data_IF_063822021731
#
_entry.id   IF_063822021731
#
_cell.length_a   1.000
_cell.length_b   1.000
_cell.length_c   1.000
_cell.angle_alpha   90.00
_cell.angle_beta   90.00
_cell.angle_gamma   90.00
#
_symmetry.space_group_name_H-M   'P 1'
#
loop_
_entity.id
_entity.type
_entity.pdbx_description
1 polymer ?
#
# COMPACT_ATOMS: atom_id res chain seq x y z
N UNK A 1 4.01 -61.25 -13.83
CA UNK A 1 3.99 -62.71 -13.77
C UNK A 1 2.92 -63.52 -13.38
N UNK A 2 1.82 -64.13 -14.23
CA UNK A 2 1.31 -64.41 -13.41
C UNK A 2 1.54 -66.23 -12.96
N UNK A 3 2.17 -66.24 -11.61
CA UNK A 3 2.28 -68.20 -11.25
C UNK A 3 1.36 -68.70 -10.77
N UNK A 4 0.91 -69.76 -11.37
CA UNK A 4 -0.31 -70.90 -11.35
C UNK A 4 -1.51 -69.73 -11.42
N UNK A 5 -2.09 -69.75 -12.74
CA UNK A 5 -3.69 -69.88 -12.59
C UNK A 5 -5.05 -68.79 -12.62
N UNK A 6 -4.33 -68.01 -11.75
CA UNK A 6 -5.17 -67.03 -11.03
C UNK A 6 -4.50 -65.62 -10.93
N UNK A 7 -4.89 -64.78 -12.42
CA UNK A 7 -4.62 -63.48 -12.34
C UNK A 7 -5.69 -62.86 -11.11
N UNK A 8 -5.13 -62.19 -9.96
CA UNK A 8 -5.93 -61.19 -9.10
C UNK A 8 -5.72 -59.65 -10.10
N UNK A 9 -7.12 -59.53 -10.93
CA UNK A 9 -7.01 -58.55 -11.30
C UNK A 9 -6.94 -57.14 -10.43
N UNK A 10 -5.77 -56.68 -10.70
CA UNK A 10 -5.90 -54.99 -9.46
C UNK A 10 -4.97 -54.17 -10.39
N UNK A 11 -4.39 -52.84 -9.40
CA UNK A 11 -4.41 -51.38 -10.15
C UNK A 11 -3.26 -51.51 -11.33
N UNK A 12 -2.51 -52.42 -11.28
CA UNK A 12 -1.93 -52.58 -12.91
C UNK A 12 -2.46 -52.75 -13.98
N UNK A 13 -3.38 -53.43 -14.13
CA UNK A 13 -4.40 -53.80 -14.80
C UNK A 13 -5.11 -53.20 -15.46
N UNK A 14 -5.09 -51.63 -14.82
CA UNK A 14 -6.25 -50.94 -15.03
C UNK A 14 -5.51 -49.80 -16.60
N UNK A 15 -6.72 -49.39 -17.16
CA UNK A 15 -6.05 -48.56 -18.72
C UNK A 15 -5.74 -47.17 -17.73
N UNK A 16 -5.26 -46.47 -18.18
CA UNK A 16 -4.91 -44.82 -17.16
C UNK A 16 -6.12 -44.19 -17.67
N UNK A 17 -6.13 -43.55 -16.31
CA UNK A 17 -5.34 -43.46 -15.23
C UNK A 17 -5.84 -44.66 -14.65
N UNK A 18 -4.29 -45.54 -13.53
CA UNK A 18 -4.38 -46.44 -13.26
C UNK A 18 -5.54 -46.45 -11.43
N UNK A 19 -4.70 -45.02 -11.07
CA UNK A 19 -5.15 -44.24 -9.72
C UNK A 19 -6.32 -43.16 -9.65
N UNK A 20 -7.15 -43.49 -8.96
CA UNK A 20 -7.91 -41.98 -9.21
C UNK A 20 -7.92 -41.27 -7.60
N UNK A 21 -8.35 -40.08 -8.17
CA UNK A 21 -8.20 -38.88 -6.30
C UNK A 21 -9.56 -39.09 -5.99
N UNK A 22 -9.59 -38.78 -4.64
CA UNK A 22 -10.76 -38.79 -4.11
C UNK A 22 -11.97 -40.28 -3.87
N UNK A 23 -12.76 -40.10 -3.95
CA UNK A 23 -13.54 -41.45 -3.77
C UNK A 23 -14.32 -41.36 -5.37
N UNK A 24 -14.04 -42.39 -5.94
CA UNK A 24 -14.65 -42.47 -7.77
C UNK A 24 -15.10 -43.95 -8.01
N UNK A 25 -16.34 -44.45 -7.99
CA UNK A 25 -17.20 -45.45 -7.79
C UNK A 25 -16.74 -46.16 -9.36
N UNK A 26 -15.99 -45.63 -10.18
CA UNK A 26 -15.73 -46.02 -11.77
C UNK A 26 -13.90 -46.65 -11.30
N UNK A 27 -13.27 -46.14 -10.19
CA UNK A 27 -11.84 -46.95 -9.99
C UNK A 27 -12.20 -47.95 -9.70
N UNK A 28 -12.63 -48.61 -10.42
CA UNK A 28 -12.72 -50.10 -9.84
C UNK A 28 -12.19 -51.59 -10.15
N UNK A 29 -11.73 -52.61 -9.53
CA UNK A 29 -11.33 -53.67 -10.50
C UNK A 29 -12.46 -54.91 -10.03
N UNK A 30 -12.35 -56.17 -10.88
CA UNK A 30 -13.34 -57.27 -10.63
C UNK A 30 -12.60 -57.82 -10.98
N UNK A 31 -12.05 -59.16 -9.97
CA UNK A 31 -11.01 -60.22 -9.49
C UNK A 31 -12.00 -60.95 -10.29
N UNK A 32 -10.93 -62.58 -10.75
CA UNK A 32 -12.17 -64.01 -11.87
C UNK A 32 -12.95 -64.56 -10.41
N UNK A 33 -12.91 -64.27 -9.19
CA UNK A 33 -13.72 -64.47 -7.89
C UNK A 33 -14.57 -63.28 -7.99
N UNK A 34 -15.19 -62.41 -8.83
CA UNK A 34 -16.26 -61.51 -8.40
C UNK A 34 -16.01 -60.31 -7.57
N UNK A 35 -14.76 -60.36 -6.82
CA UNK A 35 -14.46 -59.64 -5.33
C UNK A 35 -14.08 -58.52 -6.33
N UNK A 36 -14.80 -57.07 -5.64
CA UNK A 36 -14.39 -56.04 -5.70
C UNK A 36 -13.13 -55.49 -5.43
N UNK A 37 -12.52 -54.40 -6.16
CA UNK A 37 -11.72 -53.57 -4.87
C UNK A 37 -11.80 -52.50 -5.99
N UNK A 38 -10.88 -51.34 -5.32
CA UNK A 38 -11.05 -49.88 -5.85
C UNK A 38 -9.41 -49.29 -5.83
N UNK A 39 -9.01 -48.72 -6.69
CA UNK A 39 -7.95 -48.36 -6.77
C UNK A 39 -8.25 -46.57 -6.79
N UNK A 40 -8.70 -46.00 -6.41
CA UNK A 40 -8.98 -44.55 -5.75
C UNK A 40 -8.84 -44.01 -4.28
N UNK A 41 -8.42 -43.10 -3.78
CA UNK A 41 -7.71 -42.88 -2.45
C UNK A 41 -8.59 -42.92 -1.38
N UNK A 42 -10.17 -43.19 -1.76
CA UNK A 42 -11.01 -43.43 -0.94
C UNK A 42 -10.66 -44.65 -0.23
N UNK A 43 -10.44 -45.72 -1.18
CA UNK A 43 -10.31 -47.32 -0.49
C UNK A 43 -9.70 -47.37 0.08
N UNK A 44 -8.73 -46.61 1.16
CA UNK A 44 -7.70 -46.88 2.09
C UNK A 44 -9.22 -46.52 3.40
N UNK A 45 -9.63 -45.80 3.52
CA UNK A 45 -10.91 -45.91 4.74
C UNK A 45 -11.88 -46.08 4.51
N UNK A 46 -12.22 -47.13 3.26
CA UNK A 46 -13.65 -48.11 3.34
C UNK A 46 -12.71 -49.08 3.59
N UNK A 47 -11.29 -49.17 3.27
CA UNK A 47 -11.05 -50.99 3.70
C UNK A 47 -11.10 -51.87 2.51
N UNK A 48 -10.95 -51.02 1.20
CA UNK A 48 -11.80 -52.00 -0.21
C UNK A 48 -10.66 -51.81 -1.21
N UNK A 49 -9.58 -51.46 -0.68
CA UNK A 49 -8.48 -51.28 -1.66
C UNK A 49 -8.23 -52.68 -2.59
N UNK A 50 -7.50 -52.51 -3.74
CA UNK A 50 -6.83 -53.67 -4.36
C UNK A 50 -5.64 -53.95 -3.82
N UNK A 51 -5.02 -55.19 -3.71
CA UNK A 51 -3.76 -55.77 -2.79
C UNK A 51 -3.08 -54.96 -3.14
N UNK A 52 -2.89 -54.58 -4.81
CA UNK A 52 -1.43 -53.69 -5.69
C UNK A 52 -1.86 -52.51 -5.20
N UNK A 53 -2.67 -52.01 -4.58
CA UNK A 53 -2.77 -50.32 -4.49
C UNK A 53 -1.70 -49.92 -3.66
N UNK A 54 -0.94 -50.30 -2.70
CA UNK A 54 0.32 -49.27 -2.47
C UNK A 54 1.60 -49.91 -3.44
N UNK A 55 1.64 -50.73 -4.19
CA UNK A 55 2.85 -50.83 -4.85
C UNK A 55 2.52 -49.83 -6.40
N UNK A 56 1.61 -50.08 -6.91
CA UNK A 56 1.06 -48.86 -7.88
C UNK A 56 0.62 -47.73 -8.17
N UNK A 57 -0.45 -47.62 -7.11
CA UNK A 57 -0.61 -45.89 -6.82
C UNK A 57 0.06 -45.53 -5.95
N UNK A 58 1.41 -45.49 -5.75
CA UNK A 58 2.52 -44.65 -4.87
C UNK A 58 1.81 -43.85 -4.16
N UNK A 59 0.89 -43.32 -3.52
CA UNK A 59 0.61 -42.06 -2.51
C UNK A 59 2.02 -41.92 -2.09
N UNK A 60 2.80 -40.86 -2.66
CA UNK A 60 4.03 -40.77 -1.45
C UNK A 60 2.83 -39.60 -0.19
N UNK A 61 3.21 -39.92 0.43
CA UNK A 61 2.49 -39.14 1.72
C UNK A 61 2.15 -37.62 1.47
N UNK A 62 0.80 -37.68 2.09
CA UNK A 62 0.16 -36.25 1.89
C UNK A 62 1.69 -35.58 2.87
N UNK A 63 2.22 -34.03 2.10
CA UNK A 63 2.81 -33.18 2.33
C UNK A 63 2.74 -31.97 2.61
N UNK A 64 2.19 -31.59 3.73
CA UNK A 64 1.35 -30.63 4.30
C UNK A 64 2.51 -28.90 4.07
N UNK A 65 2.02 -27.98 3.48
CA UNK A 65 2.68 -26.28 3.53
C UNK A 65 3.31 -26.45 4.69
N UNK A 66 4.74 -26.31 4.72
CA UNK A 66 5.62 -25.28 5.55
C UNK A 66 5.92 -24.14 5.32
N UNK A 67 5.94 -23.43 6.09
CA UNK A 67 6.21 -21.17 5.76
C UNK A 67 7.19 -21.27 7.17
N UNK A 68 8.24 -20.50 5.93
CA UNK A 68 8.89 -19.58 7.20
C UNK A 68 8.76 -18.84 7.84
N UNK A 69 9.47 -18.22 9.05
CA UNK A 69 9.34 -17.13 9.93
C UNK A 69 8.68 -15.62 9.07
N UNK A 70 7.49 -15.19 10.19
CA UNK A 70 7.27 -13.81 9.55
C UNK A 70 8.86 -13.04 9.37
N UNK A 71 8.69 -12.54 8.59
CA UNK A 71 9.38 -11.06 7.90
C UNK A 71 9.36 -9.88 9.06
N UNK A 72 10.70 -8.73 9.48
CA UNK A 72 10.31 -7.70 9.67
C UNK A 72 8.87 -7.34 9.14
N UNK A 73 7.68 -6.41 10.02
CA UNK A 73 7.17 -5.47 9.90
C UNK A 73 7.93 -4.12 8.69
N UNK A 74 7.05 -4.14 8.22
CA UNK A 74 7.53 -2.45 6.88
C UNK A 74 7.40 -1.81 7.96
N UNK A 75 7.93 -0.53 7.29
CA UNK A 75 7.92 0.84 7.90
C UNK A 75 6.42 1.20 7.70
N UNK A 76 6.06 2.04 8.52
CA UNK A 76 4.39 2.69 8.77
C UNK A 76 4.04 3.26 7.19
N UNK A 77 3.16 3.34 5.89
CA UNK A 77 2.91 3.63 5.06
C UNK A 77 2.92 5.16 4.82
N UNK A 78 2.42 5.69 6.03
CA UNK A 78 1.95 7.38 6.36
C UNK A 78 3.38 7.60 7.13
N UNK A 79 3.91 8.84 6.59
CA UNK A 79 4.40 9.36 7.15
C UNK A 79 4.64 10.25 9.00
N UNK A 80 3.19 10.58 8.81
CA UNK A 80 2.35 11.14 10.34
C UNK A 80 1.20 10.43 9.95
N UNK A 81 0.90 9.82 11.75
CA UNK A 81 -0.78 9.82 11.76
C UNK A 81 -0.64 8.18 11.54
N UNK A 82 -2.01 7.74 11.00
CA UNK A 82 -2.66 6.75 10.71
C UNK A 82 -1.80 6.19 9.46
N UNK A 83 -1.42 5.20 9.45
CA UNK A 83 -0.92 4.18 8.06
C UNK A 83 -1.21 2.92 8.46
N UNK A 84 -0.40 2.01 7.43
CA UNK A 84 -0.36 0.32 7.54
C UNK A 84 0.63 0.03 7.39
N UNK A 85 1.30 -0.83 7.86
CA UNK A 85 2.44 -1.73 7.82
C UNK A 85 1.86 -3.16 7.77
N UNK A 86 3.02 -3.96 6.73
CA UNK A 86 2.66 -5.01 6.24
C UNK A 86 4.18 -6.25 6.34
N UNK A 87 3.78 -7.27 6.63
CA UNK A 87 5.00 -8.07 6.89
C UNK A 87 4.35 -9.62 6.12
N UNK A 88 5.63 -10.41 5.59
CA UNK A 88 5.51 -11.44 4.58
C UNK A 88 6.19 -12.44 4.91
N UNK A 89 5.82 -13.24 4.74
CA UNK A 89 6.65 -15.22 4.60
C UNK A 89 6.41 -15.49 3.87
N UNK A 90 7.18 -16.45 3.64
CA UNK A 90 7.29 -17.79 2.20
C UNK A 90 7.49 -18.76 2.76
N UNK A 91 6.98 -19.60 1.31
CA UNK A 91 6.72 -20.86 1.87
C UNK A 91 7.69 -21.31 1.26
N UNK A 92 8.04 -22.67 2.02
CA UNK A 92 9.44 -23.80 2.76
C UNK A 92 9.08 -24.53 1.84
N UNK A 93 8.27 -25.52 2.04
CA UNK A 93 7.71 -26.53 1.29
C UNK A 93 6.43 -26.19 0.91
N UNK A 94 5.97 -26.41 -0.50
CA UNK A 94 4.54 -26.28 -1.01
C UNK A 94 3.90 -27.62 -0.80
N UNK A 95 2.73 -27.51 -0.29
CA UNK A 95 1.77 -28.68 -0.18
C UNK A 95 1.42 -29.41 -1.74
N UNK A 96 1.66 -31.17 -1.22
CA UNK A 96 1.45 -31.79 -1.91
C UNK A 96 0.72 -33.31 -2.18
N UNK A 97 0.08 -33.51 -2.73
CA UNK A 97 -0.87 -35.13 -2.86
C UNK A 97 -1.66 -34.85 -1.86
N UNK A 98 -2.09 -33.55 -1.30
CA UNK A 98 -3.58 -33.69 -1.14
C UNK A 98 -3.13 -33.00 0.63
N UNK A 99 -1.80 -32.79 1.19
CA UNK A 99 -1.63 -31.99 1.94
C UNK A 99 -2.27 -30.83 2.45
N UNK A 100 -1.94 -30.17 3.38
CA UNK A 100 -2.61 -28.67 3.62
C UNK A 100 -2.56 -27.71 3.34
N UNK A 101 -3.37 -27.05 2.66
CA UNK A 101 -2.78 -25.78 2.17
C UNK A 101 -1.91 -24.79 2.94
N UNK A 102 -1.09 -23.84 2.57
CA UNK A 102 0.03 -22.70 2.74
C UNK A 102 -1.44 -21.58 3.58
N UNK A 103 -0.99 -21.40 4.75
CA UNK A 103 -1.54 -20.60 5.38
C UNK A 103 -1.10 -19.00 4.72
N UNK A 104 -1.96 -17.97 5.77
CA UNK A 104 -1.72 -16.68 5.13
C UNK A 104 -0.10 -16.03 5.08
N UNK A 105 0.53 -16.13 3.66
CA UNK A 105 1.51 -15.80 3.58
C UNK A 105 2.03 -14.27 3.81
N UNK A 106 0.92 -13.02 3.90
CA UNK A 106 0.68 -11.65 4.21
C UNK A 106 -0.01 -11.10 5.05
N UNK A 107 0.36 -10.31 6.26
CA UNK A 107 0.11 -9.88 6.98
C UNK A 107 -0.44 -8.30 7.49
N UNK A 108 -1.51 -7.78 7.49
CA UNK A 108 -1.67 -6.08 7.42
C UNK A 108 -2.17 -5.87 8.68
N UNK A 109 -1.65 -4.85 9.47
CA UNK A 109 -2.33 -3.98 10.29
C UNK A 109 -2.47 -2.32 10.57
N UNK A 110 -3.15 -1.82 11.09
CA UNK A 110 -2.78 -0.61 11.45
C UNK A 110 -1.46 -0.04 11.95
N UNK A 111 -0.80 1.13 11.98
CA UNK A 111 0.22 1.51 12.32
C UNK A 111 -0.19 3.23 12.60
N UNK A 112 0.40 3.56 13.65
CA UNK A 112 1.03 5.15 13.96
C UNK A 112 2.29 5.76 13.66
N UNK A 113 2.33 6.48 12.81
CA UNK A 113 3.85 7.36 12.23
C UNK A 113 3.49 8.57 13.23
N UNK A 114 5.13 8.75 14.19
CA UNK A 114 5.27 9.98 14.92
C UNK A 114 6.57 9.64 14.48
N UNK A 115 6.83 10.99 13.60
CA UNK A 115 7.99 11.14 13.19
C UNK A 115 7.91 13.15 13.46
N UNK A 116 9.55 13.23 13.19
CA UNK A 116 9.93 15.05 13.90
C UNK A 116 9.01 15.84 13.25
N UNK A 117 8.72 15.41 11.18
CA UNK A 117 7.97 15.59 10.40
C UNK A 117 6.48 16.11 11.01
N UNK A 118 6.08 15.14 11.51
CA UNK A 118 4.37 15.75 12.04
C UNK A 118 4.22 16.88 13.29
N UNK A 119 5.71 17.42 13.27
CA UNK A 119 5.70 18.80 13.59
C UNK A 119 4.86 19.71 12.73
N UNK A 120 5.76 19.32 11.37
CA UNK A 120 5.05 19.87 10.42
C UNK A 120 3.79 20.09 9.92
N UNK A 121 3.01 18.74 10.08
CA UNK A 121 2.16 18.69 10.00
C UNK A 121 1.25 19.43 10.74
N UNK A 122 0.94 19.92 11.56
CA UNK A 122 0.34 20.45 12.32
C UNK A 122 0.53 22.04 12.39
N UNK A 123 1.41 22.46 11.61
CA UNK A 123 1.24 24.04 11.52
C UNK A 123 0.67 24.74 10.46
N UNK A 124 -0.10 25.85 10.82
CA UNK A 124 -1.32 26.11 10.59
C UNK A 124 -0.26 27.12 9.33
N UNK A 125 -0.88 27.24 7.82
CA UNK A 125 0.32 27.83 7.21
C UNK A 125 -1.00 29.19 7.00
N UNK A 126 -0.06 30.63 7.06
CA UNK A 126 -1.09 31.43 6.81
C UNK A 126 -0.44 32.19 5.68
N UNK A 127 -1.53 32.79 4.61
CA UNK A 127 -1.49 32.79 3.17
C UNK A 127 -1.73 34.51 2.75
N UNK A 128 -1.26 34.82 1.57
CA UNK A 128 -1.83 36.67 1.38
C UNK A 128 -1.83 36.36 -0.14
N UNK A 129 -2.46 37.03 -0.98
CA UNK A 129 -2.81 37.06 -2.20
C UNK A 129 -1.17 37.64 -3.00
N UNK A 130 -1.43 36.79 -4.03
CA UNK A 130 0.50 37.48 -4.59
C UNK A 130 0.51 39.08 -4.96
N UNK A 131 -0.59 39.70 -4.94
CA UNK A 131 -0.18 41.30 -4.78
C UNK A 131 0.17 41.94 -4.05
N UNK A 132 0.42 41.31 -2.76
CA UNK A 132 1.39 41.66 -1.16
C UNK A 132 2.61 41.01 -1.94
N UNK A 133 3.21 40.34 -2.82
CA UNK A 133 4.36 40.13 -3.09
C UNK A 133 5.49 41.29 -2.93
N UNK A 134 6.60 41.57 -1.90
CA UNK A 134 7.75 42.11 -1.79
C UNK A 134 8.78 42.43 -3.33
N UNK A 135 8.63 42.84 -4.27
CA UNK A 135 9.82 43.05 -4.86
C UNK A 135 10.92 43.32 -4.51
N UNK A 136 11.72 42.55 -4.45
CA UNK A 136 13.51 43.00 -3.90
C UNK A 136 13.70 44.20 -4.33
N UNK A 137 13.60 44.92 -5.68
CA UNK A 137 14.63 45.43 -6.33
C UNK A 137 13.94 47.20 -5.49
N UNK A 138 13.75 46.87 -4.29
CA UNK A 138 13.31 48.45 -3.39
C UNK A 138 15.07 49.51 -3.85
N UNK A 139 15.19 50.47 -3.70
CA UNK A 139 15.79 51.02 -4.61
C UNK A 139 16.60 51.47 -3.15
N UNK A 140 15.80 51.75 -2.00
CA UNK A 140 15.67 52.23 -0.61
C UNK A 140 16.36 51.51 0.60
N UNK A 141 16.26 50.61 -0.06
CA UNK A 141 17.19 49.01 1.34
C UNK A 141 18.73 49.33 0.95
N UNK A 142 18.51 50.19 2.42
CA UNK A 142 20.06 50.08 2.94
C UNK A 142 20.79 48.98 2.95
N UNK A 143 22.00 49.27 2.26
CA UNK A 143 23.40 48.69 1.78
C UNK A 143 23.79 48.05 2.76
N UNK A 144 23.46 47.83 3.81
CA UNK A 144 24.22 46.39 5.28
C UNK A 144 22.96 45.23 4.85
N UNK A 145 21.92 45.74 4.71
CA UNK A 145 20.79 44.55 4.72
C UNK A 145 21.10 43.79 3.66
N UNK A 146 21.71 43.79 2.24
CA UNK A 146 22.52 43.32 1.33
C UNK A 146 23.02 42.28 1.51
N UNK A 147 24.12 41.88 2.42
CA UNK A 147 24.74 40.79 2.91
C UNK A 147 23.77 39.56 3.64
N UNK A 148 22.70 39.89 3.83
CA UNK A 148 21.83 38.14 4.08
C UNK A 148 21.84 38.07 2.70
N UNK A 149 22.60 36.32 2.34
CA UNK A 149 22.24 35.10 1.39
C UNK A 149 20.78 36.08 1.40
N UNK A 150 20.73 35.84 -0.19
CA UNK A 150 19.03 35.89 -0.39
C UNK A 150 18.89 34.61 -1.17
N UNK A 151 18.14 33.69 -0.01
CA UNK A 151 17.67 32.82 0.25
C UNK A 151 16.75 32.54 -0.96
N UNK A 152 16.88 31.49 -1.55
CA UNK A 152 15.80 31.18 -3.35
C UNK A 152 14.57 31.00 -2.78
N UNK A 153 13.42 31.97 -3.25
CA UNK A 153 12.27 31.36 -3.36
C UNK A 153 11.63 29.93 -3.77
N UNK A 154 10.85 29.43 -3.40
CA UNK A 154 10.29 28.00 -3.91
C UNK A 154 8.64 28.09 -4.13
N UNK A 155 8.03 27.45 -4.52
CA UNK A 155 6.56 26.68 -4.56
C UNK A 155 6.12 25.94 -4.35
N UNK A 156 5.17 25.87 -3.82
CA UNK A 156 4.54 24.59 -3.60
C UNK A 156 2.93 24.14 -4.10
N UNK A 157 2.76 23.22 -4.91
CA UNK A 157 0.92 22.71 -5.27
C UNK A 157 0.48 22.58 -4.25
N UNK A 158 -0.79 23.04 -4.02
CA UNK A 158 -1.42 22.21 -2.99
C UNK A 158 -2.92 22.53 -3.42
N UNK A 159 -3.81 20.92 -3.03
CA UNK A 159 -4.57 21.00 -3.53
C UNK A 159 -5.94 20.99 -2.12
N UNK A 160 -6.73 22.43 -2.57
CA UNK A 160 -7.44 22.22 -1.46
C UNK A 160 -8.42 21.36 -1.46
N UNK A 161 -8.65 20.94 -0.28
CA UNK A 161 -9.66 19.70 0.48
C UNK A 161 -10.71 20.55 0.86
N UNK A 162 -10.30 21.52 1.69
CA UNK A 162 -12.00 22.52 2.51
C UNK A 162 -11.13 23.54 2.49
N UNK A 163 -12.43 24.48 2.32
CA UNK A 163 -12.70 26.17 2.47
C UNK A 163 -14.08 26.52 3.41
N UNK A 164 -13.55 27.08 4.45
CA UNK A 164 -14.73 28.46 4.84
C UNK A 164 -15.83 29.00 3.99
N UNK A 165 -16.92 28.89 4.11
CA UNK A 165 -17.87 29.62 3.46
C UNK A 165 -17.43 31.32 3.06
N UNK A 166 -16.42 31.93 4.15
CA UNK A 166 -15.91 33.35 4.38
C UNK A 166 -14.97 33.49 3.45
N UNK A 167 -14.45 32.63 3.01
CA UNK A 167 -13.61 32.78 2.05
C UNK A 167 -13.95 33.67 0.63
N UNK A 168 -15.36 33.29 0.06
CA UNK A 168 -16.22 33.85 -1.03
C UNK A 168 -16.18 35.30 -0.57
N UNK A 169 -15.93 35.91 0.29
CA UNK A 169 -16.47 37.24 0.47
C UNK A 169 -15.40 38.34 -0.15
N UNK A 170 -13.90 37.69 -0.20
CA UNK A 170 -12.88 38.74 -1.23
C UNK A 170 -12.59 37.60 -2.21
N UNK A 171 -12.34 38.35 -3.32
CA UNK A 171 -12.18 38.11 -4.67
C UNK A 171 -11.02 37.07 -5.19
N UNK A 172 -10.00 37.69 -4.43
CA UNK A 172 -8.50 36.75 -4.39
C UNK A 172 -8.78 35.36 -3.25
N UNK A 173 -9.83 34.93 -2.66
CA UNK A 173 -9.81 33.92 -1.82
C UNK A 173 -11.08 32.90 -2.44
N UNK A 174 -11.84 33.59 -3.01
CA UNK A 174 -12.74 32.80 -3.88
C UNK A 174 -12.39 32.21 -5.01
N UNK A 175 -11.73 31.63 -5.10
CA UNK A 175 -10.55 30.39 -6.03
C UNK A 175 -10.19 29.61 -5.19
N UNK A 176 -10.07 30.01 -3.22
CA UNK A 176 -10.10 28.78 -2.52
C UNK A 176 -11.11 27.74 -2.36
N UNK A 177 -11.68 26.94 -3.44
CA UNK A 177 -12.59 25.94 -3.36
C UNK A 177 -11.79 24.50 -3.66
N UNK A 178 -12.78 23.59 -3.11
CA UNK A 178 -12.47 22.41 -2.82
C UNK A 178 -12.15 21.54 -3.84
N UNK A 179 -11.55 20.80 -4.06
CA UNK A 179 -10.29 19.86 -5.14
C UNK A 179 -9.41 20.76 -6.25
N UNK A 180 -9.79 22.54 -5.98
CA UNK A 180 -8.86 23.02 -7.03
C UNK A 180 -7.20 23.48 -6.57
N UNK A 181 -6.63 23.10 -7.51
CA UNK A 181 -5.31 23.31 -6.90
C UNK A 181 -4.68 24.63 -6.81
N UNK A 182 -3.67 25.07 -6.08
CA UNK A 182 -3.37 26.10 -6.19
C UNK A 182 -1.59 26.33 -5.79
N UNK A 183 -1.20 27.46 -6.43
CA UNK A 183 0.13 27.73 -6.10
C UNK A 183 0.20 28.31 -4.70
N UNK A 184 1.27 28.23 -3.58
CA UNK A 184 2.01 28.84 -2.52
C UNK A 184 3.32 29.40 -2.92
N UNK A 185 4.09 30.39 -3.30
CA UNK A 185 5.07 31.03 -2.74
C UNK A 185 5.68 31.22 -1.63
N UNK A 186 6.84 30.62 -1.48
CA UNK A 186 7.51 30.91 0.07
C UNK A 186 8.65 31.56 -0.53
N UNK A 187 8.72 32.99 -0.25
CA UNK A 187 9.32 34.09 -0.54
C UNK A 187 10.75 34.12 0.95
N UNK A 188 11.92 34.46 0.80
CA UNK A 188 12.86 34.65 1.28
C UNK A 188 12.62 34.95 2.93
N UNK A 189 11.67 36.00 2.80
CA UNK A 189 11.14 37.03 3.81
C UNK A 189 10.22 36.37 5.01
N UNK A 190 9.69 35.32 4.34
CA UNK A 190 8.56 34.62 5.04
C UNK A 190 9.42 33.20 5.48
N UNK A 191 10.32 32.98 5.12
CA UNK A 191 11.33 31.50 5.47
C UNK A 191 11.43 31.42 7.09
N UNK A 192 11.76 30.56 7.59
CA UNK A 192 12.33 30.38 8.72
C UNK A 192 13.41 30.29 9.20
N UNK A 193 14.19 29.68 9.76
CA UNK A 193 15.37 29.61 10.07
C UNK A 193 16.07 28.60 9.34
N UNK A 194 15.01 27.40 9.16
CA UNK A 194 15.25 26.47 8.46
C UNK A 194 15.19 26.19 6.91
N UNK A 195 14.62 27.90 6.46
CA UNK A 195 14.89 27.94 5.04
C UNK A 195 13.32 27.19 4.55
N UNK A 196 12.46 27.66 5.24
CA UNK A 196 11.07 26.53 5.40
C UNK A 196 9.62 27.93 5.48
N UNK A 197 8.77 28.02 4.36
CA UNK A 197 7.66 28.40 5.03
C UNK A 197 6.82 27.62 6.24
N UNK A 198 6.44 28.36 7.15
CA UNK A 198 5.58 27.99 7.90
C UNK A 198 4.57 27.41 7.47
N UNK A 199 3.90 25.79 7.89
CA UNK A 199 3.07 25.06 7.22
C UNK A 199 3.26 25.25 5.50
N UNK A 200 4.43 25.02 4.92
CA UNK A 200 4.46 24.62 3.42
C UNK A 200 3.90 23.19 3.22
N UNK A 201 3.78 22.09 4.49
CA UNK A 201 3.25 20.72 4.69
C UNK A 201 4.15 20.08 4.34
N UNK A 202 3.36 18.89 4.37
CA UNK A 202 4.14 17.17 3.57
C UNK A 202 3.63 17.02 2.71
N UNK A 203 4.48 16.00 1.48
CA UNK A 203 3.56 15.69 0.76
C UNK A 203 2.52 14.58 0.88
N UNK A 204 1.59 14.86 0.27
CA UNK A 204 -0.07 13.69 0.23
C UNK A 204 -0.31 14.10 1.75
N UNK A 205 0.03 14.78 2.84
CA UNK A 205 -0.76 15.12 4.32
C UNK A 205 -1.41 16.09 4.31
N UNK A 206 -2.57 16.02 4.86
CA UNK A 206 -3.37 16.86 4.83
C UNK A 206 -3.05 18.07 6.37
N UNK A 207 -2.62 19.27 5.79
CA UNK A 207 -2.42 20.53 6.59
C UNK A 207 -3.46 21.58 6.33
N UNK A 208 -3.37 22.56 7.30
CA UNK A 208 -3.96 23.47 7.76
C UNK A 208 -3.83 24.96 7.40
N UNK A 209 -4.93 26.01 6.51
CA UNK A 209 -4.00 27.38 6.12
C UNK A 209 -5.39 28.47 6.32
N UNK A 210 -4.95 29.43 6.79
CA UNK A 210 -5.97 30.60 7.27
C UNK A 210 -5.46 31.67 6.36
N UNK A 211 -6.04 32.53 5.39
CA UNK A 211 -5.95 33.62 4.99
C UNK A 211 -5.88 35.07 5.68
N UNK A 212 -4.65 35.67 5.77
CA UNK A 212 -4.45 36.81 6.90
C UNK A 212 -5.16 37.63 6.74
N UNK A 213 -5.67 38.09 5.35
CA UNK A 213 -6.45 39.58 5.36
C UNK A 213 -7.90 39.18 5.20
N UNK A 214 -8.37 38.14 4.89
CA UNK A 214 -9.84 37.85 4.98
C UNK A 214 -10.19 36.81 6.27
N UNK A 215 -10.49 37.82 7.49
CA UNK A 215 -10.76 36.97 8.45
C UNK A 215 -12.10 35.80 8.50
N UNK A 216 -11.83 34.85 9.23
CA UNK A 216 -12.77 33.57 9.40
C UNK A 216 -12.27 32.67 7.80
N UNK A 217 -11.46 33.69 6.40
CA UNK A 217 -11.58 32.11 5.39
C UNK A 217 -10.04 31.51 6.01
N UNK A 218 -10.97 29.94 6.06
CA UNK A 218 -9.65 29.45 6.19
C UNK A 218 -10.26 27.71 6.10
N UNK A 219 -9.25 26.97 5.88
CA UNK A 219 -9.68 25.05 5.43
C UNK A 219 -8.59 24.12 5.64
N UNK A 220 -8.47 23.21 4.72
CA UNK A 220 -7.33 22.42 4.84
C UNK A 220 -6.95 21.96 3.54
N UNK A 221 -5.93 21.85 2.88
CA UNK A 221 -5.35 20.82 1.91
C UNK A 221 -4.24 20.17 1.77
N UNK A 222 -3.30 19.67 0.50
CA UNK A 222 -3.01 18.64 0.69
C UNK A 222 -1.38 18.89 -0.15
N UNK A 223 -0.24 19.40 -0.19
CA UNK A 223 0.64 19.06 -0.58
C UNK A 223 0.80 18.54 -1.94
N UNK A 224 1.22 18.73 -3.32
CA UNK A 224 0.87 17.80 -4.06
C UNK A 224 2.49 17.70 -4.66
N UNK A 225 2.82 18.75 -5.04
CA UNK A 225 3.98 19.06 -5.39
C UNK A 225 4.88 19.97 -5.19
N UNK A 226 6.36 20.31 -4.85
CA UNK A 226 7.25 21.84 -4.59
C UNK A 226 8.41 21.55 -5.47
N UNK A 227 9.09 22.68 -5.71
CA UNK A 227 9.58 23.61 -6.77
C UNK A 227 10.84 24.29 -6.19
N UNK A 228 11.87 24.08 -6.25
CA UNK A 228 12.45 25.10 -6.46
C UNK A 228 13.01 26.21 -6.99
N UNK A 229 13.59 27.49 -6.61
CA UNK A 229 13.80 28.27 -7.47
C UNK A 229 12.69 28.67 -8.37
N UNK A 230 11.57 28.89 -7.38
CA UNK A 230 9.69 28.72 -8.45
C UNK A 230 9.61 30.15 -8.38
N UNK A 231 8.59 30.97 -9.74
CA UNK A 231 7.79 31.33 -9.16
C UNK A 231 6.17 31.28 -9.54
N UNK A 232 5.72 31.57 -8.92
CA UNK A 232 3.71 31.19 -8.80
C UNK A 232 3.13 32.16 -10.26
N UNK A 233 2.45 31.44 -11.07
CA UNK A 233 1.83 32.38 -11.87
C UNK A 233 0.68 33.17 -11.29
N UNK A 234 0.08 34.96 -11.67
CA UNK A 234 -0.94 35.53 -11.73
C UNK A 234 -2.32 34.88 -10.70
N UNK A 235 -2.35 35.51 -9.92
CA UNK A 235 -3.07 35.24 -8.90
C UNK A 235 -3.40 33.68 -8.04
N UNK A 236 -1.79 33.58 -7.85
CA UNK A 236 -1.44 32.96 -6.99
C UNK A 236 -1.66 33.35 -5.08
N UNK A 237 -1.26 32.80 -4.16
CA UNK A 237 -0.76 32.92 -3.25
C UNK A 237 0.47 33.11 -2.53
N UNK A 238 1.05 33.29 -1.46
CA UNK A 238 2.33 33.68 -0.80
C UNK A 238 1.93 33.36 0.54
N UNK A 239 2.82 32.91 1.20
CA UNK A 239 3.09 32.41 2.48
C UNK A 239 3.60 33.59 3.48
N UNK A 240 3.23 33.70 4.70
CA UNK A 240 3.37 34.76 5.57
C UNK A 240 3.84 34.43 6.70
#
# INVERSE_FOLDING_TARGET
>A
MCVSGVCEAGCADRPTPRCCPGRNNECVEKSARRTVCYCDTYCRRSGDCCDDYQSVCHISAALDCEVRQWGPWSPCSSVCGTGTTERSRQVSTPPRNGGTPCPDLKQRRGCLAHTEACSAAKEVAKILPDSFKRNFKDPWRRPHMLMKEEKKSYCVQMRVKQASAACRVKPWSAGLVRERAVCVECQSDAMATDNRCRGDGLLNIRTFWAAASAPGCSGSWVRESFTEDCRCPSYSMIFV
#
